data_IF_247700538366
#
_entry.id   IF_247700538366
#
_cell.length_a   1.000
_cell.length_b   1.000
_cell.length_c   1.000
_cell.angle_alpha   90.00
_cell.angle_beta   90.00
_cell.angle_gamma   90.00
#
_symmetry.space_group_name_H-M   'P 1'
#
loop_
_entity.id
_entity.type
_entity.pdbx_description
1 polymer ?
#
# COMPACT_ATOMS: atom_id res chain seq x y z
N UNK A 1 -7.05 -8.29 -1.11
CA UNK A 1 -6.51 -8.25 -2.34
C UNK A 1 -5.14 -8.04 -2.45
N UNK A 2 -4.30 -9.17 -3.63
CA UNK A 2 -3.04 -8.74 -3.96
C UNK A 2 -2.81 -8.21 -5.34
N UNK A 3 -1.79 -7.53 -5.23
CA UNK A 3 -1.59 -6.97 -6.60
C UNK A 3 -0.35 -7.41 -7.27
N UNK A 4 -0.55 -8.44 -8.41
CA UNK A 4 0.22 -9.27 -8.37
C UNK A 4 1.06 -8.63 -9.89
N UNK A 5 2.53 -9.05 -9.95
CA UNK A 5 3.11 -8.45 -11.02
C UNK A 5 3.24 -9.93 -12.26
N UNK A 6 3.48 -9.27 -13.01
CA UNK A 6 3.82 -9.92 -14.28
C UNK A 6 5.46 -9.94 -14.42
N UNK A 7 6.42 -8.58 -13.95
CA UNK A 7 7.57 -8.38 -14.12
C UNK A 7 8.64 -8.92 -13.53
N UNK A 8 8.16 -8.91 -12.36
CA UNK A 8 8.74 -9.26 -11.25
C UNK A 8 8.50 -10.67 -10.08
N UNK A 9 9.27 -11.38 -8.89
CA UNK A 9 8.97 -11.92 -7.98
C UNK A 9 7.74 -11.91 -7.12
N UNK A 10 7.10 -12.30 -7.18
CA UNK A 10 5.48 -12.08 -5.92
C UNK A 10 5.81 -12.87 -4.90
N UNK A 11 7.22 -13.28 -4.95
CA UNK A 11 7.08 -14.80 -3.57
C UNK A 11 7.30 -13.76 -1.75
N UNK A 12 7.96 -12.66 -2.00
CA UNK A 12 7.80 -11.66 -0.83
C UNK A 12 6.48 -11.40 -0.58
N UNK A 13 5.45 -10.89 -0.93
CA UNK A 13 4.00 -10.40 -1.23
C UNK A 13 3.54 -11.27 -0.87
N UNK A 14 3.25 -12.56 -1.15
CA UNK A 14 2.42 -13.74 -1.82
C UNK A 14 2.79 -14.43 0.04
N UNK A 15 4.11 -14.35 0.57
CA UNK A 15 4.64 -14.71 2.08
C UNK A 15 3.47 -13.67 2.90
N UNK A 16 3.95 -12.59 2.80
CA UNK A 16 2.92 -11.23 3.78
C UNK A 16 1.43 -11.77 3.65
N UNK A 17 0.72 -11.69 2.33
CA UNK A 17 -0.45 -12.41 1.98
C UNK A 17 -1.06 -13.95 2.94
N UNK A 18 -0.07 -14.66 2.49
CA UNK A 18 -0.31 -15.94 3.59
C UNK A 18 -0.12 -15.39 5.45
N UNK A 19 0.93 -14.86 5.89
CA UNK A 19 0.69 -14.28 6.83
C UNK A 19 -0.98 -13.83 7.67
N UNK A 20 -1.24 -12.73 6.46
CA UNK A 20 -2.15 -11.63 6.76
C UNK A 20 -3.67 -12.77 6.87
N UNK A 21 -3.53 -13.75 5.82
CA UNK A 21 -4.66 -14.86 5.30
C UNK A 21 -4.86 -15.29 6.67
N UNK A 22 -3.84 -16.34 7.08
CA UNK A 22 -3.71 -17.12 8.38
C UNK A 22 -4.34 -16.24 9.55
N UNK A 23 -4.17 -15.24 10.11
CA UNK A 23 -3.66 -14.29 10.95
C UNK A 23 -5.68 -13.63 11.11
N UNK A 24 -5.69 -13.37 10.02
CA UNK A 24 -7.44 -12.74 10.11
C UNK A 24 -8.32 -13.61 9.46
N UNK A 25 -7.97 -15.40 9.00
CA UNK A 25 -8.80 -15.89 8.36
C UNK A 25 -9.42 -15.02 7.28
N UNK A 26 -8.73 -14.52 6.60
CA UNK A 26 -8.88 -13.91 5.09
C UNK A 26 -8.84 -14.66 4.15
N UNK A 27 -9.80 -14.57 3.15
CA UNK A 27 -9.93 -14.78 1.88
C UNK A 27 -8.41 -14.22 0.84
N UNK A 28 -8.01 -14.99 -0.01
CA UNK A 28 -7.11 -13.97 -0.88
C UNK A 28 -7.64 -13.68 -1.77
N UNK A 29 -7.26 -12.47 -2.87
CA UNK A 29 -8.21 -12.74 -4.54
C UNK A 29 -6.71 -11.81 -4.40
N UNK A 30 -5.98 -12.86 -5.44
CA UNK A 30 -4.65 -12.50 -6.76
C UNK A 30 -5.38 -11.59 -7.96
N UNK A 31 -4.61 -10.74 -7.97
CA UNK A 31 -5.35 -9.91 -9.11
C UNK A 31 -4.14 -9.58 -9.57
N UNK A 32 -3.78 -10.26 -11.39
CA UNK A 32 -2.94 -9.55 -12.36
C UNK A 32 -3.54 -8.77 -13.24
N UNK A 33 -3.28 -7.45 -13.56
CA UNK A 33 -3.02 -6.49 -14.57
C UNK A 33 -2.28 -6.40 -15.61
N UNK A 34 -2.71 -6.21 -16.72
CA UNK A 34 -1.50 -5.22 -17.55
C UNK A 34 -1.74 -4.86 -18.77
N UNK A 35 -0.78 -3.61 -19.21
CA UNK A 35 -1.51 -2.72 -20.31
C UNK A 35 -1.13 -3.09 -21.43
N UNK A 36 -1.85 -3.17 -22.31
CA UNK A 36 -0.79 -3.81 -23.58
C UNK A 36 -0.40 -2.59 -23.82
N UNK A 37 0.70 -2.73 -24.39
CA UNK A 37 1.73 -1.22 -25.08
C UNK A 37 1.02 -0.92 -26.47
N UNK A 38 0.33 0.13 -26.59
CA UNK A 38 -0.05 0.60 -27.82
C UNK A 38 1.68 1.72 -28.66
N UNK A 39 2.45 1.02 -28.68
CA UNK A 39 3.38 1.34 -29.31
C UNK A 39 2.91 1.57 -30.76
N UNK A 40 3.72 3.29 -31.14
CA UNK A 40 2.78 3.88 -31.88
C UNK A 40 3.15 3.10 -33.81
N UNK A 41 3.74 1.87 -33.75
CA UNK A 41 4.27 0.71 -34.96
C UNK A 41 2.39 0.41 -35.51
N UNK A 42 1.59 1.04 -34.73
CA UNK A 42 -0.18 0.55 -34.45
C UNK A 42 -0.60 1.25 -36.13
N UNK A 43 0.24 2.12 -36.16
CA UNK A 43 -0.76 3.10 -37.69
C UNK A 43 -0.24 2.32 -39.02
N UNK A 44 0.55 1.73 -38.53
CA UNK A 44 1.83 1.19 -39.99
C UNK A 44 2.18 -0.84 -40.45
N UNK A 45 1.02 -1.20 -39.90
CA UNK A 45 0.63 -2.65 -39.89
C UNK A 45 -0.81 -3.26 -40.32
N UNK A 46 -1.13 -3.48 -41.33
CA UNK A 46 -1.92 -4.53 -42.03
C UNK A 46 -2.65 -5.07 -40.70
N UNK A 47 -3.93 -5.59 -41.50
CA UNK A 47 -4.47 -6.37 -40.06
C UNK A 47 -3.91 -8.44 -40.08
N UNK A 48 -3.06 -8.44 -39.39
CA UNK A 48 -2.56 -10.07 -38.78
C UNK A 48 -1.56 -9.68 -38.31
N UNK A 49 -1.16 -10.38 -36.97
CA UNK A 49 -0.45 -11.03 -36.51
C UNK A 49 0.15 -10.60 -34.93
N UNK A 50 0.71 -9.06 -34.81
CA UNK A 50 1.18 -8.61 -33.41
C UNK A 50 0.72 -8.93 -32.53
N UNK A 51 -0.73 -8.62 -32.48
CA UNK A 51 -1.38 -9.25 -31.43
C UNK A 51 -1.60 -10.25 -30.77
N UNK A 52 -1.58 -11.39 -31.58
CA UNK A 52 -1.60 -12.68 -31.07
C UNK A 52 -0.29 -12.87 -30.22
N UNK A 53 0.72 -12.36 -30.75
CA UNK A 53 1.56 -13.28 -29.83
C UNK A 53 2.25 -12.30 -28.84
N UNK A 54 1.40 -10.86 -28.66
CA UNK A 54 1.93 -10.01 -27.10
C UNK A 54 0.85 -10.88 -26.29
N UNK A 55 -0.60 -11.51 -26.68
CA UNK A 55 -1.58 -11.78 -26.05
C UNK A 55 -0.97 -13.32 -25.80
N UNK A 56 -0.69 -13.90 -26.15
CA UNK A 56 0.16 -15.03 -25.63
C UNK A 56 1.33 -15.35 -24.93
N UNK A 57 2.36 -14.57 -24.82
CA UNK A 57 3.69 -14.48 -23.77
C UNK A 57 2.34 -13.52 -22.67
N UNK A 58 1.47 -12.30 -22.86
CA UNK A 58 1.02 -12.13 -21.81
C UNK A 58 0.63 -13.35 -20.64
N UNK A 59 -0.72 -14.57 -21.44
CA UNK A 59 -1.21 -15.43 -21.01
C UNK A 59 0.08 -16.36 -20.44
N UNK A 60 1.01 -16.92 -20.87
CA UNK A 60 2.26 -17.53 -20.47
C UNK A 60 2.80 -16.97 -19.13
N UNK A 61 2.90 -15.60 -19.28
CA UNK A 61 3.36 -15.01 -17.99
C UNK A 61 1.87 -14.90 -16.78
N UNK A 62 0.78 -15.17 -17.40
CA UNK A 62 0.23 -15.15 -16.13
C UNK A 62 -0.10 -16.49 -15.54
N UNK A 63 -0.09 -17.44 -16.45
CA UNK A 63 0.06 -18.90 -15.99
C UNK A 63 1.11 -19.23 -14.50
N UNK A 64 2.10 -18.75 -15.24
CA UNK A 64 3.18 -18.90 -14.42
C UNK A 64 2.79 -17.87 -12.77
N UNK A 65 2.77 -16.56 -12.93
CA UNK A 65 2.59 -15.73 -11.65
C UNK A 65 1.17 -16.80 -10.92
N UNK A 66 0.00 -17.05 -11.65
CA UNK A 66 -1.21 -17.97 -10.77
C UNK A 66 -0.57 -19.18 -10.39
N UNK A 67 0.77 -19.95 -11.05
CA UNK A 67 0.99 -20.88 -10.27
C UNK A 67 2.04 -20.29 -9.08
N UNK A 68 2.79 -19.43 -9.21
CA UNK A 68 3.08 -18.37 -8.01
C UNK A 68 2.10 -18.79 -6.87
N UNK A 69 0.94 -18.30 -7.10
CA UNK A 69 0.28 -17.52 -6.30
C UNK A 69 -0.33 -18.66 -5.48
N UNK A 70 -1.04 -20.02 -5.97
CA UNK A 70 -1.78 -21.09 -5.74
C UNK A 70 -0.67 -21.71 -4.89
N UNK A 71 0.60 -22.10 -5.65
CA UNK A 71 1.68 -22.56 -4.77
C UNK A 71 2.02 -22.05 -3.34
N UNK A 72 2.40 -21.01 -3.51
CA UNK A 72 2.70 -20.06 -2.18
C UNK A 72 1.55 -19.95 -1.32
N UNK A 73 0.56 -19.60 -1.58
CA UNK A 73 -0.64 -19.80 -0.80
C UNK A 73 -1.11 -21.16 -0.25
N UNK A 74 -1.22 -22.43 -1.16
CA UNK A 74 -1.70 -23.66 -0.63
C UNK A 74 -2.42 -24.35 0.85
N UNK A 75 -1.76 -23.19 1.33
CA UNK A 75 -2.11 -23.31 3.23
C UNK A 75 -3.62 -22.60 3.18
N UNK A 76 -4.22 -21.36 2.47
CA UNK A 76 -5.40 -20.55 2.59
C UNK A 76 -6.16 -21.14 1.88
N UNK A 77 -7.74 -21.86 2.92
CA UNK A 77 -8.93 -22.31 2.79
C UNK A 77 -9.20 -21.67 0.83
N UNK A 78 -9.09 -20.18 0.86
CA UNK A 78 -10.09 -19.36 0.35
C UNK A 78 -9.25 -18.41 -0.89
N UNK A 79 -9.14 -18.91 -1.84
CA UNK A 79 -8.48 -18.35 -3.05
C UNK A 79 -8.93 -18.02 -3.91
N UNK A 80 -9.25 -16.58 -4.76
CA UNK A 80 -9.91 -16.21 -5.88
C UNK A 80 -8.68 -15.87 -6.48
N UNK A 81 -8.43 -16.10 -8.04
CA UNK A 81 -7.71 -16.00 -9.11
C UNK A 81 -8.37 -14.96 -10.27
N UNK A 82 -7.97 -13.10 -10.74
CA UNK A 82 -8.39 -13.11 -11.40
C UNK A 82 -6.94 -12.53 -12.55
N UNK A 83 -7.38 -12.33 -13.97
CA UNK A 83 -6.38 -11.55 -14.58
C UNK A 83 -7.28 -10.98 -15.84
N UNK A 84 -6.47 -9.58 -16.30
CA UNK A 84 -7.02 -8.79 -16.75
C UNK A 84 -6.53 -7.99 -17.62
N UNK A 85 -6.47 -7.91 -19.26
CA UNK A 85 -5.48 -7.04 -19.83
C UNK A 85 -6.70 -5.64 -20.36
N UNK A 86 -5.76 -4.57 -20.33
CA UNK A 86 -6.42 -3.22 -20.05
C UNK A 86 -5.94 -2.39 -21.19
N UNK A 87 -6.18 -1.55 -21.71
CA UNK A 87 -6.09 -0.38 -23.00
C UNK A 87 -5.31 0.59 -21.57
N UNK A 88 -5.86 0.39 -20.72
CA UNK A 88 -5.43 2.02 -19.72
C UNK A 88 -4.28 1.59 -18.91
N UNK A 89 -3.96 2.61 -17.79
CA UNK A 89 -3.57 2.13 -16.48
C UNK A 89 -3.86 1.02 -15.78
N UNK A 90 -2.90 0.13 -15.15
CA UNK A 90 -3.27 -1.01 -14.16
C UNK A 90 -3.85 -0.53 -13.10
N UNK A 91 -3.20 0.34 -12.58
CA UNK A 91 -3.97 1.23 -11.44
C UNK A 91 -5.23 0.89 -11.61
N UNK A 92 -5.96 1.54 -12.31
CA UNK A 92 -7.20 1.87 -12.55
C UNK A 92 -7.88 0.41 -12.73
N UNK A 93 -7.75 -0.47 -13.16
CA UNK A 93 -8.24 -1.94 -13.70
C UNK A 93 -8.09 -2.80 -11.65
N UNK A 94 -7.30 -2.23 -11.26
CA UNK A 94 -6.77 -2.88 -9.88
C UNK A 94 -7.57 -1.97 -9.20
N UNK A 95 -7.90 -0.56 -8.89
CA UNK A 95 -8.77 0.11 -8.34
C UNK A 95 -10.61 -0.66 -8.38
N UNK A 96 -10.30 -0.84 -9.80
CA UNK A 96 -11.99 -1.04 -10.43
C UNK A 96 -12.40 -2.68 -9.49
N UNK A 97 -10.89 -3.47 -9.12
CA UNK A 97 -11.25 -4.74 -9.04
C UNK A 97 -11.36 -4.78 -7.24
N UNK A 98 -11.10 -3.83 -6.55
CA UNK A 98 -10.89 -3.16 -5.32
C UNK A 98 -12.17 -3.48 -4.72
N UNK A 99 -13.21 -3.33 -5.25
CA UNK A 99 -14.76 -2.96 -5.08
C UNK A 99 -15.28 -4.43 -3.67
N UNK A 100 -15.19 -5.22 -3.86
CA UNK A 100 -14.64 -6.17 -2.80
C UNK A 100 -13.97 -6.50 -2.28
N UNK A 101 -12.82 -5.85 -1.83
CA UNK A 101 -12.11 -6.26 -1.14
C UNK A 101 -11.74 -5.28 0.35
N UNK A 102 -11.28 -5.53 1.40
CA UNK A 102 -11.12 -4.49 2.86
C UNK A 102 -9.52 -4.29 2.79
N UNK A 103 -9.16 -4.98 1.95
CA UNK A 103 -7.58 -4.03 1.86
C UNK A 103 -6.80 -4.72 0.71
N UNK A 104 -5.98 -4.00 0.28
CA UNK A 104 -5.45 -4.11 -1.09
C UNK A 104 -3.64 -4.38 -0.78
N UNK A 105 -3.18 -5.15 -0.99
CA UNK A 105 -1.54 -5.73 -0.75
C UNK A 105 -0.70 -5.33 -2.10
N UNK A 106 0.22 -4.63 -2.08
CA UNK A 106 0.77 -4.29 -3.04
C UNK A 106 2.28 -4.50 -2.72
N UNK A 107 2.99 -4.46 -3.32
CA UNK A 107 4.99 -4.09 -3.26
C UNK A 107 5.25 -2.80 -3.10
N UNK A 108 6.13 -1.72 -2.67
CA UNK A 108 6.88 -0.75 -2.27
C UNK A 108 7.44 -0.61 -3.58
N UNK A 109 7.19 0.67 -4.23
CA UNK A 109 8.32 0.87 -5.38
C UNK A 109 10.46 0.49 -4.76
N UNK A 110 10.98 0.27 -5.60
CA UNK A 110 12.52 0.34 -5.23
C UNK A 110 12.91 1.22 -5.96
N UNK A 111 13.70 2.77 -5.25
CA UNK A 111 14.25 3.82 -6.44
C UNK A 111 15.30 2.90 -7.48
N UNK A 112 15.94 1.98 -7.45
CA UNK A 112 16.34 1.23 -8.37
C UNK A 112 16.09 0.86 -9.49
N UNK A 113 14.79 0.54 -9.87
CA UNK A 113 14.16 -0.18 -10.96
C UNK A 113 13.33 0.62 -11.98
N UNK A 114 13.73 1.80 -12.34
CA UNK A 114 12.65 2.71 -13.33
C UNK A 114 13.29 2.20 -14.77
N UNK A 115 13.27 0.66 -14.76
CA UNK A 115 13.02 0.29 -16.12
C UNK A 115 12.15 1.18 -17.07
N UNK A 116 12.55 1.67 -17.95
CA UNK A 116 11.58 2.53 -19.00
C UNK A 116 11.25 1.29 -19.47
N UNK A 117 9.55 1.41 -19.57
CA UNK A 117 8.83 1.01 -20.78
C UNK A 117 7.77 -0.50 -19.71
N UNK A 118 7.84 -0.64 -18.60
CA UNK A 118 7.04 -1.77 -18.25
C UNK A 118 5.98 -0.60 -17.78
N UNK A 119 4.85 -1.97 -17.73
CA UNK A 119 3.59 -1.47 -17.20
C UNK A 119 3.27 -1.25 -15.51
N UNK A 120 4.45 -0.59 -14.81
CA UNK A 120 4.37 -0.22 -13.18
C UNK A 120 3.33 0.20 -13.20
N UNK A 121 2.65 -0.72 -11.71
CA UNK A 121 1.41 -0.24 -10.81
C UNK A 121 1.69 0.84 -10.52
N UNK A 122 1.05 1.87 -10.94
CA UNK A 122 1.67 3.52 -10.40
C UNK A 122 0.46 3.48 -8.81
N UNK A 123 0.87 3.01 -7.63
CA UNK A 123 0.68 2.80 -6.84
C UNK A 123 -0.19 4.31 -6.02
N UNK A 124 0.55 5.51 -6.35
CA UNK A 124 -0.18 6.50 -6.15
C UNK A 124 -1.69 6.64 -6.72
N UNK A 125 -1.97 6.53 -7.88
CA UNK A 125 -3.11 6.49 -7.93
C UNK A 125 -3.92 5.46 -8.13
N UNK A 126 -3.56 4.27 -7.47
CA UNK A 126 -4.00 3.39 -7.02
C UNK A 126 -4.75 3.93 -5.60
N UNK A 127 -4.08 3.93 -4.85
CA UNK A 127 -4.45 4.73 -3.36
C UNK A 127 -5.36 5.82 -3.78
N UNK A 128 -5.27 6.51 -4.49
CA UNK A 128 -6.21 7.83 -5.24
C UNK A 128 -7.46 7.08 -5.22
N UNK A 129 -7.83 5.92 -6.17
CA UNK A 129 -8.59 5.20 -6.55
C UNK A 129 -9.63 4.57 -5.99
N UNK A 130 -8.70 3.71 -5.69
CA UNK A 130 -9.24 2.19 -4.61
C UNK A 130 -10.64 2.58 -3.69
N UNK A 131 -10.11 3.78 -3.07
CA UNK A 131 -11.11 4.07 -1.77
C UNK A 131 -11.04 2.71 -0.28
N UNK A 132 -9.94 2.04 -0.84
CA UNK A 132 -9.46 1.03 0.07
C UNK A 132 -8.58 1.52 0.74
N UNK A 133 -8.04 0.69 1.90
CA UNK A 133 -6.37 0.87 2.47
C UNK A 133 -5.72 -0.04 1.82
N UNK A 134 -4.48 0.59 1.53
CA UNK A 134 -3.51 -0.34 0.57
C UNK A 134 -1.97 -0.66 1.61
N UNK A 135 -1.74 -1.45 1.78
CA UNK A 135 -0.55 -2.04 2.62
C UNK A 135 0.19 -2.41 1.43
N UNK A 136 1.61 -1.43 1.30
CA UNK A 136 2.65 -1.63 0.99
C UNK A 136 4.15 -2.53 1.89
N UNK A 137 4.02 -3.80 0.89
CA UNK A 137 5.16 -4.56 1.42
C UNK A 137 6.54 -3.93 1.21
N UNK A 138 7.26 -3.68 2.35
CA UNK A 138 8.68 -3.27 1.77
C UNK A 138 9.86 -4.53 1.77
N UNK A 139 10.56 -4.45 0.31
CA UNK A 139 11.62 -4.77 -0.11
C UNK A 139 12.14 -6.27 1.36
N UNK A 140 12.85 -7.24 0.63
CA UNK A 140 12.40 -8.65 1.83
C UNK A 140 11.90 -8.97 3.39
N UNK A 141 10.43 -8.24 2.99
CA UNK A 141 9.90 -8.77 3.90
C UNK A 141 8.85 -9.81 3.41
N UNK A 142 9.00 -10.66 4.18
CA UNK A 142 8.22 -11.95 4.01
C UNK A 142 7.20 -12.68 5.58
N UNK A 143 6.85 -11.47 6.12
CA UNK A 143 6.21 -11.47 7.10
C UNK A 143 5.72 -10.04 8.11
N UNK A 144 4.47 -9.73 7.98
CA UNK A 144 4.07 -8.54 8.99
C UNK A 144 3.79 -8.50 10.30
N UNK A 145 4.98 -8.56 11.01
CA UNK A 145 5.36 -9.01 12.75
C UNK A 145 4.27 -8.04 13.29
N UNK A 146 4.02 -6.76 13.52
CA UNK A 146 3.32 -6.10 14.14
C UNK A 146 3.94 -5.99 15.56
N UNK A 147 5.07 -5.95 15.84
CA UNK A 147 5.40 -5.80 17.28
C UNK A 147 5.10 -4.65 17.89
N UNK A 148 5.33 -3.57 16.74
CA UNK A 148 5.72 -2.14 16.72
C UNK A 148 5.05 -1.47 15.22
N UNK A 149 3.51 -0.79 15.83
CA UNK A 149 2.74 0.14 14.74
C UNK A 149 3.15 1.55 14.95
N UNK A 150 3.43 2.58 14.17
CA UNK A 150 3.53 4.12 14.17
C UNK A 150 2.44 4.66 13.23
N UNK A 151 1.23 5.21 14.42
CA UNK A 151 0.83 5.80 13.31
C UNK A 151 0.89 7.18 12.95
N UNK A 152 1.23 7.50 12.43
CA UNK A 152 1.77 9.02 11.92
C UNK A 152 0.37 10.01 11.34
N UNK A 153 0.04 10.42 12.68
CA UNK A 153 -0.86 11.39 12.71
C UNK A 153 -1.03 12.75 12.41
N UNK A 154 -1.91 13.47 11.93
CA UNK A 154 -2.11 14.73 11.39
C UNK A 154 -3.81 14.47 11.49
N UNK A 155 -4.75 16.07 12.18
CA UNK A 155 -6.04 15.50 12.29
C UNK A 155 -6.40 16.10 10.97
N UNK A 156 -6.93 15.12 10.05
CA UNK A 156 -7.30 15.20 8.67
C UNK A 156 -8.04 14.32 8.20
N UNK A 157 -8.98 14.21 7.34
CA UNK A 157 -9.98 12.86 7.59
C UNK A 157 -9.38 11.97 6.46
N UNK A 158 -8.04 11.97 5.96
CA UNK A 158 -7.63 10.94 5.32
C UNK A 158 -6.72 10.22 6.93
N UNK A 159 -6.04 11.25 7.39
CA UNK A 159 -5.36 10.05 9.11
C UNK A 159 -6.73 9.66 9.69
N UNK A 160 -7.71 10.00 9.72
CA UNK A 160 -9.02 9.52 10.29
C UNK A 160 -9.42 8.32 9.70
N UNK A 161 -9.39 8.36 8.68
CA UNK A 161 -9.25 7.19 7.35
C UNK A 161 -8.26 6.00 7.74
N UNK A 162 -7.21 6.61 7.36
CA UNK A 162 -5.71 5.35 7.75
C UNK A 162 -6.04 4.52 9.47
N UNK A 163 -6.19 5.16 10.10
CA UNK A 163 -6.56 4.61 11.91
C UNK A 163 -8.02 4.25 11.75
N UNK A 164 -8.85 4.40 11.04
CA UNK A 164 -9.99 3.33 10.99
C UNK A 164 -10.01 2.13 10.22
N UNK A 165 -9.30 2.40 9.09
CA UNK A 165 -9.50 0.86 8.03
C UNK A 165 -8.22 0.13 9.07
N UNK A 166 -6.81 1.08 9.28
CA UNK A 166 -6.08 -0.20 9.89
C UNK A 166 -6.72 -0.93 11.54
N UNK A 167 -7.35 -0.41 11.88
CA UNK A 167 -8.00 -1.19 13.13
C UNK A 167 -7.89 -2.41 13.39
N UNK A 168 -8.24 -3.35 12.19
CA UNK A 168 -7.54 -4.67 12.08
C UNK A 168 -6.21 -5.36 13.02
N UNK A 169 -5.23 -4.45 12.01
CA UNK A 169 -3.95 -4.33 12.45
C UNK A 169 -3.31 -3.82 13.68
N UNK A 170 -3.93 -2.63 14.29
CA UNK A 170 -3.31 -2.13 15.29
C UNK A 170 -4.08 -3.15 16.49
N UNK A 171 -5.33 -3.96 16.60
CA UNK A 171 -5.45 -5.00 17.83
C UNK A 171 -4.52 -5.85 17.61
N UNK A 172 -4.16 -5.91 16.53
CA UNK A 172 -2.80 -7.23 16.10
C UNK A 172 -1.63 -6.82 16.71
N UNK A 173 -1.29 -6.01 17.15
CA UNK A 173 0.30 -5.02 17.08
C UNK A 173 0.62 -5.21 18.42
N UNK A 174 1.65 -5.94 18.68
CA UNK A 174 1.53 -5.77 20.13
C UNK A 174 1.61 -3.90 21.10
N UNK A 175 2.68 -3.74 19.97
CA UNK A 175 2.18 -1.52 20.73
C UNK A 175 2.14 -0.97 20.13
N UNK A 176 1.44 0.26 19.85
CA UNK A 176 0.80 1.29 18.92
C UNK A 176 1.40 2.96 19.31
N UNK A 177 1.99 3.22 18.91
CA UNK A 177 2.63 4.77 18.97
C UNK A 177 1.89 5.36 17.98
N UNK A 178 1.16 6.48 18.28
CA UNK A 178 0.49 7.70 17.56
C UNK A 178 1.47 9.11 17.62
N UNK A 179 1.99 9.42 16.70
CA UNK A 179 2.94 10.71 16.76
C UNK A 179 1.76 11.71 15.70
N UNK A 180 2.05 13.14 16.33
CA UNK A 180 1.85 14.13 15.10
C UNK A 180 3.08 15.02 15.76
N UNK A 181 3.44 15.63 14.61
CA UNK A 181 4.66 16.49 13.93
C UNK A 181 3.96 17.89 13.95
N UNK A 182 4.08 18.43 14.73
CA UNK A 182 3.28 19.95 15.02
C UNK A 182 4.52 21.25 15.02
N UNK A 183 4.26 22.31 15.00
CA UNK A 183 4.83 23.80 15.27
C UNK A 183 4.88 23.47 16.89
N UNK A 184 5.74 24.50 17.33
CA UNK A 184 5.85 24.96 18.83
C UNK A 184 4.73 25.65 19.64
N UNK A 185 4.03 26.24 18.91
CA UNK A 185 2.85 27.09 19.06
C UNK A 185 1.53 26.05 19.13
N UNK A 186 1.45 24.44 18.30
CA UNK A 186 0.40 23.81 17.70
C UNK A 186 0.38 22.44 18.37
N UNK A 187 1.64 22.26 19.51
CA UNK A 187 1.81 21.26 20.23
C UNK A 187 0.65 20.84 21.55
N UNK A 188 0.25 21.78 22.33
CA UNK A 188 -0.93 21.83 23.39
C UNK A 188 -2.11 21.35 22.54
N UNK A 189 -2.69 22.27 21.31
CA UNK A 189 -3.64 21.74 20.54
C UNK A 189 -3.55 20.31 19.85
N UNK A 190 -2.49 20.46 19.77
CA UNK A 190 -2.19 18.84 19.08
C UNK A 190 -2.31 17.85 19.98
N UNK A 191 -1.71 17.97 21.21
CA UNK A 191 -1.77 16.87 22.55
C UNK A 191 -3.14 16.51 22.80
N UNK A 192 -4.10 17.57 23.03
CA UNK A 192 -5.45 17.41 23.40
C UNK A 192 -6.58 16.63 22.25
N UNK A 193 -5.71 16.99 20.65
CA UNK A 193 -6.70 16.34 20.07
C UNK A 193 -6.15 14.82 19.69
N UNK A 194 -4.98 14.22 20.14
CA UNK A 194 -4.26 13.17 20.49
C UNK A 194 -4.66 12.92 21.56
N UNK A 195 -5.03 13.37 22.86
CA UNK A 195 -5.83 12.69 23.42
C UNK A 195 -7.29 11.83 23.30
N UNK A 196 -7.92 12.74 22.31
CA UNK A 196 -9.43 12.34 21.80
C UNK A 196 -9.15 10.99 20.88
N UNK A 197 -8.75 10.93 20.53
CA UNK A 197 -8.21 10.06 19.53
C UNK A 197 -7.54 8.47 20.15
N UNK A 198 -6.85 8.79 21.22
CA UNK A 198 -6.10 7.60 22.28
C UNK A 198 -7.47 7.12 22.92
N UNK A 199 -8.75 7.95 23.09
CA UNK A 199 -9.98 7.47 23.88
C UNK A 199 -10.72 7.22 22.68
N UNK A 200 -10.31 7.06 21.64
CA UNK A 200 -11.29 6.47 20.27
C UNK A 200 -10.93 5.24 20.21
N UNK A 201 -9.41 5.34 20.14
CA UNK A 201 -8.62 3.60 20.19
C UNK A 201 -9.15 2.95 20.99
N UNK A 202 -8.64 3.09 22.45
CA UNK A 202 -9.46 2.27 23.58
C UNK A 202 -10.69 2.03 23.42
N UNK A 203 -11.58 2.82 23.11
CA UNK A 203 -13.40 2.31 23.05
C UNK A 203 -13.14 1.01 21.75
N UNK A 204 -12.08 1.20 20.78
CA UNK A 204 -11.76 0.06 19.99
C UNK A 204 -11.17 -0.70 20.43
N UNK A 205 -10.59 -1.19 21.53
CA UNK A 205 -9.39 -2.27 21.81
C UNK A 205 -8.31 -1.76 21.47
N UNK A 206 -7.74 -0.90 21.16
CA UNK A 206 -6.44 -0.62 20.72
C UNK A 206 -5.79 0.72 22.11
N UNK A 207 -5.13 -0.15 22.37
CA UNK A 207 -4.19 0.60 23.98
C UNK A 207 -2.76 1.73 23.08
N UNK A 208 -2.67 2.65 22.95
CA UNK A 208 -2.17 3.44 22.26
C UNK A 208 -1.07 4.53 22.58
N UNK A 209 0.16 4.63 22.42
CA UNK A 209 0.98 5.60 23.12
C UNK A 209 0.67 7.30 22.23
N UNK A 210 -0.12 8.27 22.39
CA UNK A 210 -0.32 9.21 21.89
C UNK A 210 0.76 10.74 21.97
N UNK A 211 1.31 10.79 21.31
CA UNK A 211 2.01 12.12 21.61
C UNK A 211 2.43 13.32 20.85
N UNK A 212 2.02 14.39 21.12
CA UNK A 212 3.04 15.56 19.75
C UNK A 212 4.30 15.77 20.00
N UNK A 213 5.14 16.05 18.77
CA UNK A 213 6.12 16.81 18.97
C UNK A 213 6.94 17.37 18.24
N UNK A 214 7.39 18.69 18.54
CA UNK A 214 7.93 19.50 17.91
C UNK A 214 8.73 19.29 16.35
N UNK A 215 7.88 19.78 15.19
CA UNK A 215 8.73 19.50 13.30
C UNK A 215 10.26 19.76 13.96
N UNK A 216 10.89 19.09 13.03
CA UNK A 216 12.64 19.26 12.64
C UNK A 216 12.50 19.30 11.64
N UNK A 217 13.31 19.93 10.76
CA UNK A 217 13.63 19.49 9.68
C UNK A 217 12.52 19.22 8.54
N UNK A 218 12.96 18.44 7.58
CA UNK A 218 11.60 17.70 6.62
C UNK A 218 11.00 16.94 7.39
N UNK A 219 9.26 16.88 7.29
CA UNK A 219 8.13 16.17 8.10
C UNK A 219 8.34 14.33 7.74
N UNK A 220 8.93 13.74 6.25
CA UNK A 220 9.17 12.76 6.54
C UNK A 220 10.55 11.94 6.75
N UNK A 221 11.37 13.39 6.86
CA UNK A 221 12.99 12.47 7.47
C UNK A 221 12.71 12.66 8.90
N UNK A 222 11.98 12.76 9.63
CA UNK A 222 11.55 13.06 10.76
C UNK A 222 11.06 12.21 11.25
N UNK A 223 9.93 12.05 10.57
CA UNK A 223 8.76 10.54 10.83
C UNK A 223 9.88 9.11 10.47
N UNK A 224 10.54 9.31 9.17
CA UNK A 224 11.14 8.22 9.74
C UNK A 224 12.24 8.01 10.32
N UNK A 225 12.62 9.06 11.08
CA UNK A 225 13.85 9.23 12.10
C UNK A 225 13.00 8.21 13.42
N UNK A 226 11.60 8.85 13.80
CA UNK A 226 11.00 8.18 15.41
C UNK A 226 10.52 6.17 14.47
N UNK A 227 10.45 6.59 13.44
CA UNK A 227 9.26 5.08 12.86
C UNK A 227 11.01 4.32 13.31
N UNK A 228 12.37 4.84 12.97
CA UNK A 228 13.60 3.87 13.07
C UNK A 228 13.92 4.15 14.60
N UNK A 229 13.75 4.90 15.39
CA UNK A 229 14.04 4.98 16.82
C UNK A 229 12.99 4.27 17.74
N UNK A 230 12.20 3.99 17.47
CA UNK A 230 10.90 3.30 17.70
C UNK A 230 10.94 1.77 17.68
N UNK A 231 11.73 1.29 16.46
CA UNK A 231 11.69 -0.10 15.55
C UNK A 231 10.52 -0.34 14.87
N UNK A 232 9.79 0.52 14.50
CA UNK A 232 8.41 0.29 13.83
C UNK A 232 8.48 -0.84 12.69
N UNK A 233 7.76 -1.65 12.54
CA UNK A 233 7.71 -2.70 11.81
C UNK A 233 6.58 -2.37 11.16
N UNK A 234 5.40 -1.68 11.44
CA UNK A 234 4.87 -1.04 10.33
C UNK A 234 4.21 0.59 10.78
N UNK A 235 3.66 0.91 9.65
CA UNK A 235 3.97 2.84 9.61
C UNK A 235 2.19 2.79 9.32
N UNK A 236 1.27 3.41 9.45
CA UNK A 236 0.09 3.96 9.24
C UNK A 236 -0.04 5.17 8.90
N UNK A 237 -0.45 5.79 7.58
CA UNK A 237 -0.46 7.32 7.28
C UNK A 237 -1.63 7.57 6.09
N UNK A 238 -2.44 9.04 6.87
CA UNK A 238 -3.33 9.28 5.72
C UNK A 238 -2.40 9.45 4.48
N UNK A 239 -3.10 9.38 3.54
CA UNK A 239 -2.21 9.77 2.34
C UNK A 239 -3.07 11.35 1.57
N UNK A 240 -2.31 11.98 1.07
CA UNK A 240 -2.80 13.44 -0.25
C UNK A 240 -3.96 14.39 1.07
N UNK A 241 -3.74 14.09 2.20
CA UNK A 241 -4.25 15.29 2.52
C UNK A 241 -3.68 16.80 2.37
N UNK A 242 -4.82 17.65 2.45
CA UNK A 242 -4.25 19.20 2.08
C UNK A 242 -3.67 20.03 1.31
N UNK A 243 -4.71 20.66 0.64
CA UNK A 243 -4.37 21.69 -0.69
C UNK A 243 -3.84 21.17 -1.82
N UNK A 244 -2.91 20.16 -2.14
CA UNK A 244 -2.01 20.09 -3.20
C UNK A 244 -2.74 19.17 -4.57
N UNK A 245 -4.10 18.77 -4.48
CA UNK A 245 -5.04 18.79 -5.65
C UNK A 245 -4.79 19.47 -6.34
N UNK A 246 -4.40 20.69 -6.50
CA UNK A 246 -4.15 21.75 -7.94
C UNK A 246 -2.89 21.58 -8.03
N UNK A 247 -1.82 20.95 -8.11
CA UNK A 247 -0.63 21.11 -8.33
C UNK A 247 0.09 19.46 -8.33
N UNK A 248 0.43 18.81 -9.43
CA UNK A 248 0.59 17.17 -10.06
C UNK A 248 1.89 17.23 -9.04
N UNK A 249 1.89 17.76 -7.39
CA UNK A 249 3.30 17.32 -6.13
C UNK A 249 2.65 16.65 -5.65
N UNK A 250 3.30 15.45 -5.38
CA UNK A 250 3.17 14.76 -4.17
C UNK A 250 3.58 15.48 -3.11
N UNK A 251 2.95 15.06 -1.92
CA UNK A 251 3.34 15.61 -0.67
C UNK A 251 4.43 15.15 -0.41
N UNK A 252 5.61 15.65 0.11
CA UNK A 252 6.71 15.08 0.08
C UNK A 252 7.00 13.81 1.40
N UNK A 253 6.26 13.74 2.36
CA UNK A 253 6.29 13.17 3.43
C UNK A 253 5.23 11.79 2.35
N UNK A 254 4.35 11.40 2.03
CA UNK A 254 3.76 10.74 1.64
C UNK A 254 4.29 9.78 0.88
N UNK A 255 5.13 10.60 -0.49
CA UNK A 255 6.16 10.12 -1.71
C UNK A 255 7.24 9.80 -1.17
N UNK A 256 7.86 9.78 0.29
CA UNK A 256 9.16 9.45 1.17
C UNK A 256 8.50 8.28 1.40
N UNK A 257 7.22 8.12 1.99
CA UNK A 257 7.00 7.27 2.77
C UNK A 257 6.85 5.82 2.04
N UNK A 258 6.39 6.18 0.74
CA UNK A 258 5.62 5.26 0.32
C UNK A 258 6.51 4.69 -1.07
N UNK A 259 7.57 5.26 -1.26
CA UNK A 259 8.78 4.63 -2.10
C UNK A 259 10.35 4.90 -0.90
N UNK A 260 10.13 5.12 -0.27
CA UNK A 260 11.77 5.00 0.67
C UNK A 260 11.61 4.10 1.86
N UNK A 261 10.59 3.46 1.79
CA UNK A 261 10.10 2.66 3.64
C UNK A 261 10.63 1.11 3.14
N UNK A 262 11.78 1.38 4.13
CA UNK A 262 12.18 -0.24 4.45
C UNK A 262 11.27 -0.98 5.38
N UNK A 263 10.30 -0.09 5.56
CA UNK A 263 8.61 -0.60 6.28
C UNK A 263 7.32 -0.80 5.80
N UNK A 264 6.88 -1.93 6.41
CA UNK A 264 5.65 -2.15 5.86
C UNK A 264 5.03 -0.94 6.11
N UNK A 265 3.97 -0.21 4.97
CA UNK A 265 3.66 0.91 5.43
C UNK A 265 1.64 0.30 5.02
N UNK A 266 0.71 1.09 5.90
CA UNK A 266 -0.27 1.00 5.22
C UNK A 266 -0.65 2.81 5.57
N UNK A 267 -1.50 2.79 3.97
CA UNK A 267 -2.00 3.96 3.18
C UNK A 267 -3.58 4.18 3.12
N UNK A 268 -4.76 5.29 3.71
CA UNK A 268 -5.54 5.07 2.91
C UNK A 268 -5.51 6.81 2.47
N UNK A 269 -6.47 6.85 1.54
CA UNK A 269 -7.11 8.24 1.10
C UNK A 269 -9.10 8.43 0.99
#
# INVERSE_FOLDING_TARGET
>A
MVCMSTDRSNAELLSVAADLAERFSATVVGVCANQLSMNSSFLAVGPGEPRGHELDKFRERVAIVEKEFRSTLSRVNNLLWRAEITAGPTSHTLANQARGADLLLAASESDDRKVSGSSELEVSDLIMRSGRPVLLASPGTTRLQMRRTLVCWKDTREARRAVADALPLLKASQKVEVVELASQREIDPAQAGLGDLGDWLRRHGVEADCFATPLTGVESAHLAAIAEALDADLVVAGAFGHSRLREWAFGGVTKDLLMRSERCTLVSH
#
